data_IF_148818409255
#
_entry.id   IF_148818409255
#
_cell.length_a   1.000
_cell.length_b   1.000
_cell.length_c   1.000
_cell.angle_alpha   90.00
_cell.angle_beta   90.00
_cell.angle_gamma   90.00
#
_symmetry.space_group_name_H-M   'P 1'
#
loop_
_entity.id
_entity.type
_entity.pdbx_description
1 polymer ?
#
# COMPACT_ATOMS: atom_id res chain seq x y z
N UNK A 1 21.93 11.23 -4.35
CA UNK A 1 21.81 10.17 -3.64
C UNK A 1 21.98 9.02 -4.78
N UNK A 2 22.87 7.90 -4.87
CA UNK A 2 23.21 7.04 -5.79
C UNK A 2 21.53 6.12 -6.19
N UNK A 3 21.57 5.91 -7.55
CA UNK A 3 20.04 5.13 -7.65
C UNK A 3 20.09 4.12 -7.06
N UNK A 4 20.85 3.13 -6.56
CA UNK A 4 21.29 1.97 -5.50
C UNK A 4 19.93 2.12 -4.60
N UNK A 5 20.19 3.35 -3.72
CA UNK A 5 20.18 3.81 -2.61
C UNK A 5 18.54 4.17 -2.59
N UNK A 6 18.41 5.01 -3.94
CA UNK A 6 16.97 4.64 -4.19
C UNK A 6 15.78 3.79 -4.17
N UNK A 7 16.57 2.93 -5.09
CA UNK A 7 15.77 1.56 -5.28
C UNK A 7 15.29 0.77 -3.99
N UNK A 8 16.52 0.91 -3.18
CA UNK A 8 16.39 -0.21 -1.81
C UNK A 8 15.42 0.67 -0.78
N UNK A 9 15.20 1.91 -0.91
CA UNK A 9 14.68 2.92 -0.16
C UNK A 9 12.94 2.97 -0.71
N UNK A 10 12.75 2.74 -2.38
CA UNK A 10 11.64 2.69 -2.68
C UNK A 10 10.87 1.26 -1.73
N UNK A 11 12.15 0.16 -2.56
CA UNK A 11 11.72 -1.16 -1.52
C UNK A 11 11.08 -1.45 -0.01
N UNK A 12 11.90 -0.73 1.00
CA UNK A 12 11.82 -0.22 2.15
C UNK A 12 10.43 0.07 2.13
N UNK A 13 10.30 1.16 1.46
CA UNK A 13 8.70 2.05 1.70
C UNK A 13 7.37 0.89 1.37
N UNK A 14 7.49 -0.22 0.24
CA UNK A 14 6.45 -1.02 -0.24
C UNK A 14 6.95 -1.92 0.68
N UNK A 15 7.55 -2.38 1.47
CA UNK A 15 7.56 -3.53 2.31
C UNK A 15 7.22 -3.11 4.11
N UNK A 16 7.37 -1.97 4.38
CA UNK A 16 6.00 -1.46 5.33
C UNK A 16 5.46 -1.05 5.08
N UNK A 17 4.98 -0.96 3.97
CA UNK A 17 3.19 -0.64 3.89
C UNK A 17 2.82 -2.10 3.62
N UNK A 18 3.36 -3.21 2.96
CA UNK A 18 2.80 -4.62 2.92
C UNK A 18 2.27 -5.20 4.68
N UNK A 19 3.00 -4.30 4.96
CA UNK A 19 2.73 -4.75 6.99
C UNK A 19 1.42 -3.94 7.60
N UNK A 20 1.93 -2.63 7.06
CA UNK A 20 1.52 -1.83 8.20
C UNK A 20 -0.16 -1.95 8.16
N UNK A 21 -0.70 -1.07 6.72
CA UNK A 21 -2.01 -1.40 6.41
C UNK A 21 -2.37 -2.47 6.44
N UNK A 22 -2.53 -3.66 6.76
CA UNK A 22 -2.98 -4.77 7.27
C UNK A 22 -3.30 -4.63 8.30
N UNK A 23 -2.26 -4.64 9.67
CA UNK A 23 -1.84 -4.27 10.79
C UNK A 23 -3.36 -2.77 11.17
N UNK A 24 -3.03 -2.02 10.26
CA UNK A 24 -3.90 -0.71 10.82
C UNK A 24 -5.63 -1.36 10.57
N UNK A 25 -6.05 -1.72 9.52
CA UNK A 25 -7.21 -2.69 8.88
C UNK A 25 -7.84 -3.38 10.21
N UNK A 26 -6.94 -4.35 10.57
CA UNK A 26 -7.35 -4.94 11.56
C UNK A 26 -7.58 -4.52 12.82
N UNK A 27 -6.47 -3.47 13.50
CA UNK A 27 -6.64 -3.02 14.48
C UNK A 27 -8.35 -2.50 14.58
N UNK A 28 -8.23 -1.39 13.56
CA UNK A 28 -9.33 -0.58 13.17
C UNK A 28 -10.92 -1.10 13.24
N UNK A 29 -10.48 -2.32 12.78
CA UNK A 29 -11.92 -3.39 12.89
C UNK A 29 -12.23 -3.83 14.04
N UNK A 30 -11.06 -4.18 14.82
CA UNK A 30 -11.05 -4.62 16.26
C UNK A 30 -12.14 -4.06 17.35
N UNK A 31 -11.48 -2.61 17.33
CA UNK A 31 -11.71 -1.11 17.91
C UNK A 31 -13.25 -1.12 17.68
N UNK A 32 -13.54 -1.27 16.14
CA UNK A 32 -14.92 -0.87 16.00
C UNK A 32 -16.03 -1.90 16.31
N UNK A 33 -15.32 -3.27 16.42
CA UNK A 33 -16.26 -4.53 17.23
C UNK A 33 -16.42 -4.26 18.52
N UNK A 34 -15.89 -4.05 18.90
CA UNK A 34 -15.40 -2.95 20.54
C UNK A 34 -16.49 -2.35 20.55
N UNK A 35 -16.40 -1.45 19.92
CA UNK A 35 -17.63 -0.20 20.27
C UNK A 35 -18.86 0.18 19.99
N UNK A 36 -18.78 -1.29 18.70
CA UNK A 36 -20.44 -1.62 18.49
C UNK A 36 -21.03 -2.50 19.12
N UNK A 37 -20.47 -3.55 20.17
CA UNK A 37 -20.77 -4.71 21.05
C UNK A 37 -21.45 -3.62 22.18
N UNK A 38 -20.27 -2.50 22.10
CA UNK A 38 -20.95 -1.27 23.46
C UNK A 38 -22.06 -0.85 22.87
N UNK A 39 -22.46 -0.11 22.05
CA UNK A 39 -23.62 0.53 21.70
C UNK A 39 -24.95 -0.75 21.17
N UNK A 40 -24.64 -2.03 21.41
CA UNK A 40 -25.60 -2.97 21.47
C UNK A 40 -26.06 -3.55 19.83
N UNK A 41 -25.01 -2.56 19.00
CA UNK A 41 -25.23 -3.39 17.47
C UNK A 41 -24.27 -4.56 17.46
N UNK A 42 -24.68 -5.16 16.17
CA UNK A 42 -24.04 -6.25 16.17
C UNK A 42 -23.38 -5.76 15.07
N UNK A 43 -22.15 -6.11 14.58
CA UNK A 43 -20.84 -6.16 13.34
C UNK A 43 -21.55 -7.34 12.53
N UNK A 44 -21.50 -7.15 10.93
CA UNK A 44 -22.26 -8.25 10.43
C UNK A 44 -21.24 -8.85 9.74
N UNK A 45 -21.58 -10.18 9.62
CA UNK A 45 -21.05 -11.56 9.72
C UNK A 45 -20.05 -11.47 8.56
N UNK A 46 -20.42 -10.60 7.36
CA UNK A 46 -19.07 -10.53 6.62
C UNK A 46 -18.29 -9.26 6.83
N UNK A 47 -17.78 -8.90 7.75
CA UNK A 47 -16.88 -7.64 7.99
C UNK A 47 -15.55 -8.60 8.05
N UNK A 48 -15.18 -9.55 8.81
CA UNK A 48 -13.99 -10.38 8.50
C UNK A 48 -13.58 -10.88 7.55
N UNK A 49 -14.25 -11.68 7.05
CA UNK A 49 -13.64 -12.45 4.90
C UNK A 49 -13.59 -10.98 4.63
N UNK A 50 -14.40 -10.10 4.48
CA UNK A 50 -14.44 -8.58 3.55
C UNK A 50 -12.60 -8.24 3.72
N UNK A 51 -12.43 -8.45 5.15
CA UNK A 51 -11.31 -7.91 5.37
C UNK A 51 -9.59 -8.51 5.14
N UNK A 52 -10.11 -10.16 5.85
CA UNK A 52 -9.14 -11.19 4.62
C UNK A 52 -9.04 -10.61 3.27
N UNK A 53 -9.96 -10.55 2.43
CA UNK A 53 -9.96 -10.32 0.79
C UNK A 53 -9.22 -8.96 0.62
N UNK A 54 -9.15 -8.02 1.50
CA UNK A 54 -8.79 -6.55 0.86
C UNK A 54 -7.27 -6.53 1.82
N UNK A 55 -6.88 -7.39 2.47
CA UNK A 55 -5.75 -7.80 3.29
C UNK A 55 -4.99 -8.62 2.54
N UNK A 56 -5.63 -9.58 1.56
CA UNK A 56 -4.97 -10.36 0.62
C UNK A 56 -4.57 -9.60 -1.13
N UNK A 57 -5.67 -8.40 -0.99
CA UNK A 57 -5.39 -8.04 -2.23
C UNK A 57 -4.69 -6.87 -2.47
N UNK A 58 -4.71 -6.45 -0.71
CA UNK A 58 -2.87 -5.56 -0.47
C UNK A 58 -1.80 -5.85 -0.47
N UNK A 59 -1.49 -6.93 0.02
CA UNK A 59 -0.39 -8.14 0.27
C UNK A 59 0.29 -8.12 -1.58
N UNK A 60 -1.08 -8.83 -2.14
CA UNK A 60 -0.66 -8.53 -3.64
C UNK A 60 -0.31 -7.72 -4.35
N UNK A 61 -1.09 -6.74 -4.40
CA UNK A 61 -0.75 -5.50 -5.06
C UNK A 61 0.94 -5.05 -4.95
N UNK A 62 1.04 -5.02 -2.86
CA UNK A 62 2.70 -4.73 -2.80
C UNK A 62 3.64 -5.43 -3.08
N UNK A 63 3.02 -7.19 -3.26
CA UNK A 63 4.20 -7.97 -3.90
C UNK A 63 4.25 -8.00 -5.61
N UNK A 64 3.25 -6.93 -6.61
CA UNK A 64 3.45 -6.54 -8.03
C UNK A 64 4.47 -5.52 -8.01
N UNK A 65 3.89 -4.53 -6.92
CA UNK A 65 4.68 -3.47 -7.19
C UNK A 65 6.01 -3.26 -6.51
N UNK A 66 6.26 -4.29 -5.78
CA UNK A 66 8.07 -4.48 -5.50
C UNK A 66 8.46 -5.04 -6.49
N UNK A 67 7.83 -6.51 -7.00
CA UNK A 67 8.52 -6.57 -8.33
C UNK A 67 8.58 -5.70 -9.93
N UNK A 68 7.63 -4.99 -9.85
CA UNK A 68 7.36 -4.18 -11.02
C UNK A 68 7.99 -2.73 -10.77
N UNK A 69 8.33 -2.59 -9.99
CA UNK A 69 9.46 -1.16 -9.52
C UNK A 69 10.82 -0.68 -10.36
N UNK A 70 11.22 -1.85 -11.03
CA UNK A 70 12.23 -1.31 -11.51
C UNK A 70 12.14 -2.58 -12.93
N UNK A 71 11.21 -3.24 -13.58
CA UNK A 71 10.95 -3.69 -14.66
C UNK A 71 11.36 -2.68 -15.73
N UNK A 72 11.56 -2.77 -16.58
CA UNK A 72 12.57 -2.23 -17.76
C UNK A 72 11.22 -2.21 -19.20
N UNK A 73 10.31 -3.07 -19.07
CA UNK A 73 9.53 -3.60 -19.93
C UNK A 73 7.65 -2.64 -20.19
N UNK A 74 8.18 -1.16 -19.35
CA UNK A 74 7.20 -0.34 -19.64
C UNK A 74 6.07 -0.39 -18.64
N UNK A 75 5.06 0.34 -19.03
CA UNK A 75 3.76 0.73 -18.20
C UNK A 75 3.18 -0.79 -17.92
N UNK A 76 3.18 -1.30 -18.59
CA UNK A 76 2.34 -2.77 -18.43
C UNK A 76 2.78 -3.86 -17.43
N UNK A 77 4.11 -3.93 -16.67
CA UNK A 77 4.66 -4.55 -15.52
C UNK A 77 4.78 -3.21 -14.43
N UNK A 78 4.75 -2.25 -14.89
CA UNK A 78 4.66 -1.04 -13.96
C UNK A 78 3.43 -0.79 -13.40
N UNK A 79 2.44 -0.74 -13.79
CA UNK A 79 0.87 -0.29 -13.08
C UNK A 79 1.05 -0.83 -11.75
N UNK A 80 0.90 -1.96 -11.26
CA UNK A 80 0.66 -2.12 -9.75
C UNK A 80 1.06 -1.18 -9.41
N UNK A 81 2.96 -0.84 -9.38
CA UNK A 81 3.35 0.63 -8.25
C UNK A 81 2.59 1.59 -8.78
N UNK A 82 1.75 2.20 -10.07
CA UNK A 82 1.16 3.14 -10.32
C UNK A 82 -0.33 3.45 -9.36
N UNK A 83 -0.77 2.25 -9.26
CA UNK A 83 -2.47 1.70 -8.64
C UNK A 83 -1.72 1.75 -6.95
N UNK A 84 -0.84 1.31 -6.61
CA UNK A 84 -0.55 1.48 -5.13
C UNK A 84 0.44 2.91 -4.52
N UNK A 85 0.71 3.41 -5.41
CA UNK A 85 0.61 5.37 -5.28
C UNK A 85 -0.70 6.10 -5.41
N UNK A 86 -1.63 5.68 -6.40
CA UNK A 86 -2.81 6.25 -6.52
C UNK A 86 -3.96 5.83 -5.63
N UNK A 87 -3.78 4.43 -5.11
CA UNK A 87 -4.18 4.46 -3.31
C UNK A 87 -3.87 5.21 -2.67
N UNK A 88 -2.52 5.60 -2.46
CA UNK A 88 -2.01 6.42 -0.97
C UNK A 88 -1.99 7.77 -1.34
N UNK A 89 -2.01 8.15 -2.49
CA UNK A 89 -2.11 9.86 -2.42
C UNK A 89 -3.55 10.18 -1.77
N UNK A 90 -4.29 10.04 -1.53
CA UNK A 90 -5.66 10.47 -0.89
C UNK A 90 -5.34 10.25 0.90
N UNK A 91 -4.73 9.41 1.19
CA UNK A 91 -4.37 8.95 2.32
C UNK A 91 -3.31 9.83 3.16
N UNK A 92 -4.46 10.82 3.24
CA UNK A 92 -3.20 12.12 4.21
C UNK A 92 -3.23 11.91 5.77
N UNK A 93 -2.08 11.90 6.08
CA UNK A 93 -0.84 12.80 5.95
C UNK A 93 0.00 11.73 4.95
N UNK A 94 0.34 10.64 5.83
CA UNK A 94 1.30 9.60 6.11
C UNK A 94 1.32 9.08 4.35
N UNK A 95 0.39 8.65 3.50
CA UNK A 95 0.23 7.85 2.81
C UNK A 95 0.99 8.74 1.35
N UNK A 96 0.54 10.14 1.56
CA UNK A 96 0.62 10.94 0.56
C UNK A 96 1.84 11.43 0.75
N UNK A 97 2.89 11.40 1.81
CA UNK A 97 3.88 11.54 1.94
C UNK A 97 4.75 10.48 1.16
N UNK A 98 4.56 8.95 1.55
CA UNK A 98 4.99 7.53 0.63
C UNK A 98 4.83 7.41 -0.71
N UNK A 99 3.76 7.61 -0.92
CA UNK A 99 3.35 7.63 -2.32
C UNK A 99 3.70 9.09 -3.61
N UNK A 100 3.95 10.17 -2.72
CA UNK A 100 4.93 11.21 -3.54
C UNK A 100 6.26 10.97 -3.97
N UNK A 101 6.93 10.24 -2.56
CA UNK A 101 8.23 9.95 -2.51
C UNK A 101 8.18 9.20 -3.55
N UNK A 102 7.48 8.03 -3.03
CA UNK A 102 7.33 6.96 -4.32
C UNK A 102 7.62 7.62 -5.89
N UNK A 103 6.76 8.63 -6.37
CA UNK A 103 6.59 9.17 -7.24
C UNK A 103 7.81 10.09 -7.74
N UNK A 104 8.40 10.74 -6.69
CA UNK A 104 9.91 11.20 -6.60
C UNK A 104 11.08 10.73 -7.41
N UNK A 105 11.08 9.63 -6.57
CA UNK A 105 12.19 8.67 -6.62
C UNK A 105 11.89 8.02 -7.96
N UNK A 106 11.13 7.54 -8.50
CA UNK A 106 10.89 6.87 -9.41
C UNK A 106 11.41 7.71 -10.86
N UNK A 107 10.44 8.58 -10.86
CA UNK A 107 11.14 10.08 -12.25
C UNK A 107 12.51 10.80 -11.92
N UNK A 108 12.79 10.93 -10.57
CA UNK A 108 14.12 11.43 -10.68
C UNK A 108 15.28 9.87 -11.01
N UNK A 109 15.45 9.18 -10.61
CA UNK A 109 16.34 7.88 -10.77
C UNK A 109 16.31 7.05 -12.02
N UNK A 110 14.90 7.17 -12.00
CA UNK A 110 14.60 5.87 -13.66
C UNK A 110 13.61 6.92 -14.27
N UNK A 111 14.12 8.11 -14.86
CA UNK A 111 12.57 8.81 -15.49
C UNK A 111 12.75 7.87 -17.43
N UNK A 112 11.51 7.87 -17.35
CA UNK A 112 11.46 6.42 -19.09
C UNK A 112 11.76 8.26 -20.30
N UNK A 113 12.77 7.57 -20.89
CA UNK A 113 12.59 8.28 -21.91
C UNK A 113 11.95 7.43 -23.08
#
# INVERSE_FOLDING_TARGET
MKTHSADTLAKIIISIQAILIPVLLLAGAWLTLQNSAQAGSQAGPWLWPFLLLICAAWLWLCRRAWLGYLSVEGMRRQWPFWVLVAVQLPSFPLGTLMGAGLIYLKLRHHPRH
#
